data_IF_226766208847
#
_entry.id   IF_226766208847
#
_cell.length_a   1.000
_cell.length_b   1.000
_cell.length_c   1.000
_cell.angle_alpha   90.00
_cell.angle_beta   90.00
_cell.angle_gamma   90.00
#
_symmetry.space_group_name_H-M   'P 1'
#
loop_
_entity.id
_entity.type
_entity.pdbx_description
1 polymer ?
#
# COMPACT_ATOMS: atom_id res chain seq x y z
N UNK A 1 0.18 -10.66 0.92
CA UNK A 1 0.55 -9.04 1.27
C UNK A 1 1.42 -8.80 1.18
N UNK A 2 1.67 -7.54 0.81
CA UNK A 2 2.92 -7.20 0.63
C UNK A 2 3.83 -6.86 1.75
N UNK A 3 5.26 -7.24 1.30
CA UNK A 3 6.36 -6.96 2.99
C UNK A 3 6.55 -5.78 2.50
N UNK A 4 7.60 -5.38 3.77
CA UNK A 4 7.65 -4.11 3.69
C UNK A 4 9.45 -3.77 2.70
N UNK A 5 9.84 -5.33 2.96
CA UNK A 5 11.25 -5.18 2.03
C UNK A 5 11.19 -4.76 0.22
N UNK A 6 9.22 -5.31 -0.22
CA UNK A 6 9.35 -5.28 -1.54
C UNK A 6 8.98 -3.75 -1.57
N UNK A 7 8.39 -3.18 -0.75
CA UNK A 7 8.28 -1.67 -0.32
C UNK A 7 9.59 -0.85 -0.52
N UNK A 8 10.78 -1.42 0.06
CA UNK A 8 11.73 -0.40 -0.16
C UNK A 8 13.06 -1.17 -0.97
N UNK A 9 12.34 -1.93 -1.64
CA UNK A 9 13.07 -2.35 -3.58
C UNK A 9 12.77 -1.39 -3.92
N UNK A 10 11.01 -1.16 -4.36
CA UNK A 10 10.32 -0.87 -5.03
C UNK A 10 10.80 1.04 -5.25
N UNK A 11 11.40 1.08 -4.14
CA UNK A 11 11.48 2.98 -3.89
C UNK A 11 13.41 2.80 -4.31
N UNK A 12 13.87 1.80 -4.87
CA UNK A 12 15.15 2.31 -5.37
C UNK A 12 14.80 2.59 -7.30
N UNK A 13 14.21 2.27 -7.54
CA UNK A 13 13.75 2.45 -9.30
C UNK A 13 12.57 2.91 -9.21
N UNK A 14 11.58 3.31 -8.24
CA UNK A 14 10.46 4.11 -8.55
C UNK A 14 9.98 5.33 -7.71
N UNK A 15 9.42 6.23 -8.32
CA UNK A 15 8.69 7.50 -7.75
C UNK A 15 7.21 7.09 -7.01
N UNK A 16 6.42 6.49 -7.40
CA UNK A 16 5.36 5.85 -7.20
C UNK A 16 4.62 4.84 -7.64
N UNK A 17 3.63 4.15 -7.25
CA UNK A 17 2.84 2.86 -7.26
C UNK A 17 1.72 2.98 -7.66
N UNK A 18 0.74 1.99 -8.54
CA UNK A 18 -0.28 2.25 -8.67
C UNK A 18 -1.05 0.83 -8.77
N UNK A 19 -1.52 0.76 -7.06
CA UNK A 19 -1.93 -0.41 -6.56
C UNK A 19 -3.40 -0.40 -7.10
N UNK A 20 -4.19 -2.32 -6.88
CA UNK A 20 -5.04 -2.44 -7.16
C UNK A 20 -6.13 -1.65 -5.85
N UNK A 21 -7.22 -0.99 -6.26
CA UNK A 21 -7.84 -1.10 -5.10
C UNK A 21 -8.61 -1.58 -4.04
N UNK A 22 -8.95 -2.46 -4.14
CA UNK A 22 -9.10 -3.55 -3.02
C UNK A 22 -7.75 -3.98 -2.21
N UNK A 23 -6.31 -3.41 -2.61
CA UNK A 23 -5.09 -3.61 -2.05
C UNK A 23 -5.33 -2.44 -0.62
N UNK A 24 -5.54 -1.40 -1.19
CA UNK A 24 -5.61 -0.20 -0.34
C UNK A 24 -6.86 -0.16 0.94
N UNK A 25 -7.96 -0.95 0.90
CA UNK A 25 -8.98 -1.08 1.67
C UNK A 25 -9.67 -2.60 1.14
N UNK A 26 -9.82 -2.77 2.17
CA UNK A 26 -10.33 -4.34 2.58
C UNK A 26 -11.93 -4.26 3.28
N UNK A 27 -12.76 -5.09 2.89
CA UNK A 27 -14.16 -5.59 3.52
C UNK A 27 -14.18 -6.08 4.95
N UNK A 28 -14.21 -5.40 6.06
CA UNK A 28 -14.20 -6.27 7.41
C UNK A 28 -15.76 -7.51 7.42
N UNK A 29 -15.58 -7.90 8.35
CA UNK A 29 -16.35 -9.24 8.81
C UNK A 29 -17.77 -8.40 9.18
N UNK A 30 -17.90 -7.06 9.49
CA UNK A 30 -19.26 -6.54 9.85
C UNK A 30 -19.64 -5.29 8.65
N UNK A 31 -19.14 -5.79 7.27
CA UNK A 31 -19.98 -5.10 6.23
C UNK A 31 -18.84 -3.69 6.09
N UNK A 32 -18.19 -3.36 6.89
CA UNK A 32 -17.13 -1.92 7.04
C UNK A 32 -16.32 -2.05 6.08
N UNK A 33 -15.85 -1.00 5.55
CA UNK A 33 -14.00 -0.56 5.03
C UNK A 33 -13.18 -0.53 5.56
N UNK A 34 -12.10 -1.07 6.02
CA UNK A 34 -11.29 -0.86 6.74
C UNK A 34 -9.55 -0.73 5.57
N UNK A 35 -8.77 0.03 5.66
CA UNK A 35 -7.43 0.80 5.26
C UNK A 35 -6.69 -0.54 5.51
N UNK A 36 -6.00 -1.09 4.83
CA UNK A 36 -4.83 -1.75 4.75
C UNK A 36 -3.19 -0.97 5.36
N UNK A 37 -3.38 -0.04 5.50
CA UNK A 37 -2.19 0.77 5.75
C UNK A 37 -1.31 1.20 4.98
N UNK A 38 -1.92 0.50 3.45
CA UNK A 38 -0.63 0.07 2.54
C UNK A 38 -0.43 1.74 2.19
N UNK A 39 -1.03 2.58 1.69
CA UNK A 39 -0.79 4.16 1.59
C UNK A 39 -0.01 4.58 2.87
N UNK A 40 -0.02 4.09 3.93
CA UNK A 40 0.94 5.05 4.92
C UNK A 40 2.68 4.48 4.39
N UNK A 41 2.09 3.14 4.37
CA UNK A 41 3.31 2.22 3.82
C UNK A 41 4.42 2.68 2.92
N UNK A 42 4.10 2.95 1.73
CA UNK A 42 3.99 3.95 0.66
C UNK A 42 4.99 5.25 0.67
N UNK A 43 4.12 6.07 1.42
CA UNK A 43 4.06 7.24 1.89
C UNK A 43 5.52 7.45 2.77
N UNK A 44 5.92 6.48 3.85
CA UNK A 44 6.86 6.66 4.66
C UNK A 44 7.91 6.65 3.46
N UNK A 45 8.07 6.04 2.50
CA UNK A 45 9.35 5.94 1.86
C UNK A 45 9.11 6.76 1.02
N UNK A 46 8.19 7.81 0.55
CA UNK A 46 8.50 8.54 -0.44
C UNK A 46 7.98 8.43 -1.52
N UNK A 47 7.12 7.65 -2.01
CA UNK A 47 5.95 6.70 -3.04
C UNK A 47 5.03 7.03 -2.84
N UNK A 48 4.65 8.04 -4.21
CA UNK A 48 3.38 8.39 -4.62
C UNK A 48 2.01 7.01 -5.50
N UNK A 49 0.75 7.27 -4.76
CA UNK A 49 -0.20 6.71 -5.20
C UNK A 49 -1.16 7.67 -5.18
#
# INVERSE_FOLDING_TARGET
>A
MVSDESLDDIATYATGVGPWKNMLAAPAANGSVVSTGLVARLHARGLSV
#
